data_IF_098526403726
#
_entry.id   IF_098526403726
#
_cell.length_a   1.000
_cell.length_b   1.000
_cell.length_c   1.000
_cell.angle_alpha   90.00
_cell.angle_beta   90.00
_cell.angle_gamma   90.00
#
_symmetry.space_group_name_H-M   'P 1'
#
loop_
_entity.id
_entity.type
_entity.pdbx_description
1 polymer ?
#
# COMPACT_ATOMS: atom_id res chain seq x y z
N UNK A 1 -20.69 2.79 -46.52
CA UNK A 1 -19.77 1.56 -47.12
C UNK A 1 -18.48 1.49 -46.75
N UNK A 2 -18.76 -0.40 -46.75
CA UNK A 2 -17.23 -0.70 -46.64
C UNK A 2 -17.92 -2.10 -45.31
N UNK A 3 -18.55 -2.89 -45.61
CA UNK A 3 -18.91 -4.52 -45.11
C UNK A 3 -17.72 -5.03 -45.32
N UNK A 4 -17.66 -5.92 -44.69
CA UNK A 4 -16.74 -6.95 -44.10
C UNK A 4 -17.49 -8.21 -43.61
N UNK A 5 -17.83 -9.76 -44.36
CA UNK A 5 -18.45 -10.59 -43.43
C UNK A 5 -17.93 -11.70 -42.37
N UNK A 6 -18.84 -11.71 -41.61
CA UNK A 6 -18.18 -13.67 -40.58
C UNK A 6 -19.08 -14.43 -41.42
N UNK A 7 -17.88 -15.78 -41.20
CA UNK A 7 -18.08 -16.77 -41.80
C UNK A 7 -18.49 -17.81 -40.28
N UNK A 8 -19.33 -18.36 -40.24
CA UNK A 8 -19.57 -19.27 -39.61
C UNK A 8 -19.73 -20.47 -40.39
N UNK A 9 -19.39 -22.29 -40.13
CA UNK A 9 -20.00 -23.00 -40.98
C UNK A 9 -19.14 -24.24 -39.91
N UNK A 10 -20.09 -24.61 -39.43
CA UNK A 10 -20.55 -26.23 -39.09
C UNK A 10 -20.68 -27.28 -40.16
N UNK A 11 -19.71 -28.23 -40.10
CA UNK A 11 -20.44 -29.57 -40.65
C UNK A 11 -20.49 -31.10 -39.53
N UNK A 12 -21.20 -31.96 -39.45
CA UNK A 12 -21.30 -33.15 -39.44
C UNK A 12 -21.31 -33.75 -40.42
N UNK A 13 -20.84 -34.99 -40.72
CA UNK A 13 -21.80 -36.58 -40.57
C UNK A 13 -20.84 -37.55 -40.81
N UNK A 14 -21.22 -38.67 -40.49
CA UNK A 14 -21.70 -40.36 -40.38
C UNK A 14 -20.37 -40.69 -41.14
N UNK A 15 -19.76 -41.38 -40.37
CA UNK A 15 -20.00 -43.15 -40.48
C UNK A 15 -20.40 -43.84 -41.72
N UNK A 16 -18.92 -45.08 -42.01
CA UNK A 16 -18.93 -46.33 -42.86
C UNK A 16 -18.98 -47.18 -41.97
N UNK A 17 -19.37 -48.27 -41.61
CA UNK A 17 -19.24 -49.86 -41.29
C UNK A 17 -19.02 -51.08 -42.27
N UNK A 18 -18.46 -52.16 -42.11
CA UNK A 18 -17.99 -53.22 -42.52
C UNK A 18 -16.61 -53.58 -42.88
N UNK A 19 -16.21 -54.55 -42.58
CA UNK A 19 -15.98 -56.28 -41.84
C UNK A 19 -15.03 -56.84 -41.36
N UNK A 20 -15.60 -57.96 -40.48
CA UNK A 20 -14.28 -58.88 -40.14
C UNK A 20 -13.18 -59.37 -41.14
N UNK A 21 -12.35 -59.98 -40.41
CA UNK A 21 -11.37 -60.56 -40.66
C UNK A 21 -10.56 -61.72 -39.25
N UNK A 22 -11.32 -62.81 -38.86
CA UNK A 22 -10.19 -63.60 -37.80
C UNK A 22 -8.38 -64.19 -38.75
N UNK A 23 -7.98 -64.40 -37.90
CA UNK A 23 -6.85 -65.26 -38.02
C UNK A 23 -5.96 -65.19 -36.93
N UNK A 24 -6.34 -67.08 -36.79
CA UNK A 24 -5.67 -67.35 -36.28
C UNK A 24 -4.33 -67.47 -34.78
N UNK A 25 -4.41 -67.78 -34.11
CA UNK A 25 -3.02 -68.20 -33.14
C UNK A 25 -2.40 -68.86 -33.60
N UNK A 26 -1.02 -68.96 -33.38
CA UNK A 26 0.25 -69.99 -34.03
C UNK A 26 1.18 -69.68 -32.74
N UNK A 27 1.25 -70.36 -31.51
CA UNK A 27 2.00 -70.90 -30.64
C UNK A 27 3.10 -71.01 -31.50
N UNK A 28 4.23 -70.25 -30.12
CA UNK A 28 5.65 -70.78 -30.30
C UNK A 28 5.77 -71.37 -29.16
N UNK A 29 6.70 -72.57 -29.08
CA UNK A 29 7.14 -73.12 -28.26
C UNK A 29 7.83 -72.86 -26.76
N UNK A 30 7.27 -73.09 -25.98
CA UNK A 30 7.96 -72.95 -24.28
C UNK A 30 9.59 -73.67 -23.99
N UNK A 31 10.46 -73.12 -24.60
CA UNK A 31 11.49 -73.27 -23.63
C UNK A 31 11.87 -73.95 -22.46
N UNK A 32 11.71 -75.29 -21.65
CA UNK A 32 11.65 -75.83 -20.81
C UNK A 32 12.85 -75.40 -19.80
N UNK A 33 12.79 -74.66 -18.91
CA UNK A 33 13.97 -74.19 -18.14
C UNK A 33 13.75 -75.07 -17.15
N UNK A 34 14.90 -75.71 -17.19
CA UNK A 34 14.73 -77.26 -16.25
C UNK A 34 14.94 -76.56 -14.75
N UNK A 35 14.17 -77.26 -14.00
CA UNK A 35 13.67 -77.00 -12.47
C UNK A 35 15.06 -76.95 -11.56
N UNK A 36 15.72 -75.82 -11.01
CA UNK A 36 16.54 -76.00 -10.01
C UNK A 36 15.55 -76.17 -8.76
N UNK A 37 15.80 -77.28 -7.92
CA UNK A 37 15.11 -77.48 -6.63
C UNK A 37 15.25 -76.58 -5.93
N UNK A 38 14.02 -76.35 -5.36
CA UNK A 38 13.06 -75.71 -3.99
C UNK A 38 14.66 -75.37 -3.02
N UNK A 39 14.55 -73.93 -3.35
CA UNK A 39 14.68 -73.18 -2.09
C UNK A 39 14.01 -71.97 -2.15
N UNK A 40 12.94 -72.04 -1.86
CA UNK A 40 11.99 -71.05 -1.60
C UNK A 40 12.56 -70.00 -0.83
N UNK A 41 12.70 -68.69 -0.93
CA UNK A 41 13.80 -67.93 -0.13
C UNK A 41 12.35 -66.93 0.08
N UNK A 42 12.14 -67.73 1.32
CA UNK A 42 10.91 -67.20 2.34
C UNK A 42 11.02 -65.06 2.09
N UNK A 43 9.79 -64.79 1.29
CA UNK A 43 9.51 -63.48 1.10
C UNK A 43 9.47 -62.60 2.91
N UNK A 44 9.99 -61.55 2.16
CA UNK A 44 9.89 -60.77 3.96
C UNK A 44 8.15 -60.53 3.99
N UNK A 45 7.56 -60.44 2.90
CA UNK A 45 6.12 -60.23 3.11
C UNK A 45 5.32 -60.79 3.27
N UNK A 46 4.86 -61.94 4.24
CA UNK A 46 3.96 -63.04 4.41
C UNK A 46 3.02 -62.37 5.46
N UNK A 47 2.49 -63.74 5.97
CA UNK A 47 0.93 -63.73 6.51
C UNK A 47 1.71 -63.86 8.28
N UNK A 48 3.16 -64.58 8.24
CA UNK A 48 3.91 -64.54 9.58
C UNK A 48 4.99 -63.17 9.45
N UNK A 49 5.82 -62.53 8.17
CA UNK A 49 6.62 -61.72 8.15
C UNK A 49 6.19 -60.73 7.69
N UNK A 50 6.41 -59.50 8.21
CA UNK A 50 5.71 -57.90 8.11
C UNK A 50 4.34 -57.64 7.80
N UNK A 51 3.36 -58.72 7.80
CA UNK A 51 2.51 -58.79 7.18
C UNK A 51 1.39 -57.48 6.75
N UNK A 52 1.97 -56.18 7.46
CA UNK A 52 1.12 -55.16 7.33
C UNK A 52 2.15 -54.35 5.94
N UNK A 53 3.13 -54.78 5.53
CA UNK A 53 3.80 -53.99 4.79
C UNK A 53 3.38 -54.45 3.09
N UNK A 54 3.84 -53.34 1.85
CA UNK A 54 2.76 -53.39 0.91
C UNK A 54 1.17 -53.17 0.65
N UNK A 55 0.53 -52.93 1.93
CA UNK A 55 -0.79 -52.80 2.08
C UNK A 55 -1.52 -51.66 2.11
N UNK A 56 -1.32 -50.22 2.62
CA UNK A 56 -1.42 -49.21 2.61
C UNK A 56 -1.60 -48.97 0.82
N UNK A 57 -2.42 -47.38 1.02
CA UNK A 57 -3.26 -46.65 -0.56
C UNK A 57 -2.21 -46.78 -1.34
N UNK A 58 -0.99 -46.03 -1.17
CA UNK A 58 0.45 -45.76 -1.94
C UNK A 58 1.66 -46.45 -1.13
N UNK A 59 1.81 -47.75 -2.03
CA UNK A 59 2.68 -48.26 -2.23
C UNK A 59 4.01 -47.75 -2.75
N UNK A 60 5.14 -47.37 -2.21
CA UNK A 60 6.36 -47.65 -3.03
C UNK A 60 6.60 -48.64 -3.91
N UNK A 61 7.44 -48.43 -5.04
CA UNK A 61 7.58 -49.23 -6.52
C UNK A 61 8.00 -50.57 -6.10
N UNK A 62 9.70 -50.19 -5.53
CA UNK A 62 10.16 -51.16 -4.93
C UNK A 62 9.64 -52.82 -3.77
N UNK A 63 8.83 -52.15 -3.24
CA UNK A 63 8.30 -52.52 -2.14
C UNK A 63 7.22 -53.42 -3.05
N UNK A 64 6.14 -53.00 -3.72
CA UNK A 64 5.01 -53.77 -4.30
C UNK A 64 5.48 -54.66 -5.14
N UNK A 65 6.40 -54.75 -5.46
CA UNK A 65 7.18 -55.92 -6.39
C UNK A 65 8.46 -56.74 -5.09
N UNK A 66 8.17 -56.32 -4.33
CA UNK A 66 9.16 -57.76 -3.33
C UNK A 66 10.36 -57.18 -3.35
N UNK A 67 11.54 -56.63 -4.07
CA UNK A 67 12.72 -56.00 -3.98
C UNK A 67 13.02 -55.49 -2.78
N UNK A 68 12.89 -56.38 -1.89
CA UNK A 68 13.83 -55.27 -0.57
C UNK A 68 15.48 -55.10 -0.48
N UNK A 69 16.02 -55.83 -1.38
CA UNK A 69 17.32 -56.12 -1.15
C UNK A 69 18.25 -54.91 -1.97
N UNK A 70 17.37 -54.34 -2.98
CA UNK A 70 17.48 -52.82 -3.80
C UNK A 70 18.07 -51.72 -2.51
N UNK A 71 17.42 -51.73 -1.77
CA UNK A 71 17.86 -50.46 -0.84
C UNK A 71 17.92 -51.15 0.75
N UNK A 72 18.24 -52.79 1.07
CA UNK A 72 18.32 -53.21 1.91
C UNK A 72 19.83 -53.75 1.74
N UNK A 73 20.85 -54.14 2.82
CA UNK A 73 21.96 -55.35 2.68
C UNK A 73 21.56 -55.98 4.24
N UNK A 74 21.27 -57.20 4.27
CA UNK A 74 21.50 -57.99 5.23
C UNK A 74 22.31 -58.48 6.17
N UNK A 75 22.18 -58.20 7.33
CA UNK A 75 23.88 -57.83 8.37
C UNK A 75 23.72 -58.95 9.21
N UNK A 76 22.35 -59.82 9.22
CA UNK A 76 22.05 -60.51 9.99
C UNK A 76 21.06 -62.13 9.51
N UNK A 77 20.55 -62.62 10.74
CA UNK A 77 19.64 -63.62 10.33
C UNK A 77 18.15 -63.08 10.08
N UNK A 78 17.82 -61.55 10.73
CA UNK A 78 16.55 -60.98 10.51
C UNK A 78 17.40 -59.34 10.72
N UNK A 79 18.33 -58.82 10.49
CA UNK A 79 18.99 -57.69 10.71
C UNK A 79 19.40 -57.09 9.03
N UNK A 80 18.97 -56.08 8.82
CA UNK A 80 19.31 -54.79 7.84
C UNK A 80 19.43 -53.41 7.81
N UNK A 81 20.39 -53.19 7.29
CA UNK A 81 20.83 -51.88 6.89
C UNK A 81 20.59 -51.06 5.63
N UNK A 82 20.37 -49.73 5.35
CA UNK A 82 20.22 -49.12 4.31
C UNK A 82 21.89 -49.41 3.14
N UNK A 83 21.71 -49.58 2.12
CA UNK A 83 23.25 -50.30 1.34
C UNK A 83 23.96 -49.10 1.13
N UNK A 84 23.64 -48.14 1.76
CA UNK A 84 24.40 -47.15 1.41
C UNK A 84 23.83 -45.69 2.07
N UNK A 85 24.15 -44.58 2.21
CA UNK A 85 23.50 -43.71 2.63
C UNK A 85 22.26 -43.42 2.24
N UNK A 86 21.32 -42.53 2.65
CA UNK A 86 20.13 -42.65 2.34
C UNK A 86 19.51 -41.80 1.16
N UNK A 87 20.15 -40.91 1.71
CA UNK A 87 19.75 -39.89 0.84
C UNK A 87 20.43 -40.07 -0.84
N UNK A 88 21.37 -40.47 -0.79
CA UNK A 88 22.44 -41.27 -1.91
C UNK A 88 21.47 -43.00 -2.58
N UNK A 89 20.98 -42.98 -1.60
CA UNK A 89 20.28 -44.53 -1.94
C UNK A 89 18.96 -43.94 -2.54
N UNK A 90 18.00 -42.71 -2.13
CA UNK A 90 17.06 -42.61 -3.32
C UNK A 90 17.35 -41.66 -4.70
N UNK A 91 18.63 -41.17 -4.39
CA UNK A 91 19.00 -40.55 -6.22
C UNK A 91 19.42 -41.35 -7.20
N UNK A 92 19.80 -42.96 -6.51
CA UNK A 92 19.93 -44.41 -7.22
C UNK A 92 18.42 -44.17 -8.59
N UNK A 93 17.65 -43.78 -8.08
CA UNK A 93 16.41 -44.08 -8.76
C UNK A 93 15.66 -42.29 -9.10
N UNK A 94 16.10 -41.89 -8.03
CA UNK A 94 15.04 -40.31 -8.05
C UNK A 94 16.03 -39.25 -8.52
N UNK A 95 15.22 -37.94 -9.49
CA UNK A 95 16.04 -37.10 -9.86
C UNK A 95 17.00 -36.97 -8.85
N UNK A 96 18.30 -36.00 -8.46
CA UNK A 96 18.48 -34.98 -7.59
C UNK A 96 18.10 -33.51 -7.48
N UNK A 97 17.18 -33.56 -6.21
CA UNK A 97 16.73 -32.73 -5.72
C UNK A 97 17.44 -31.75 -4.74
N UNK A 98 18.72 -31.84 -4.37
CA UNK A 98 20.04 -30.69 -3.82
C UNK A 98 20.72 -30.15 -4.89
N UNK A 99 19.98 -29.45 -5.99
CA UNK A 99 21.25 -28.88 -6.96
C UNK A 99 20.86 -27.26 -7.26
N UNK A 100 19.65 -27.20 -6.78
CA UNK A 100 19.22 -25.52 -7.12
C UNK A 100 20.03 -24.55 -6.11
N UNK A 101 19.92 -23.32 -5.83
CA UNK A 101 20.67 -22.19 -5.50
C UNK A 101 19.91 -22.39 -3.46
N UNK A 102 19.07 -22.62 -3.57
CA UNK A 102 18.37 -23.09 -2.15
C UNK A 102 17.93 -24.12 -1.61
N UNK A 103 18.34 -24.95 -1.01
CA UNK A 103 18.24 -26.40 -1.10
C UNK A 103 17.34 -26.55 0.85
N UNK A 104 16.20 -27.23 0.86
CA UNK A 104 15.60 -27.51 2.44
C UNK A 104 16.37 -28.33 2.99
N UNK A 105 16.93 -27.76 4.03
CA UNK A 105 17.56 -28.31 4.99
C UNK A 105 17.82 -29.82 5.34
N UNK A 106 16.06 -30.62 5.26
CA UNK A 106 16.66 -31.68 5.11
C UNK A 106 16.57 -32.52 4.00
N UNK A 107 16.57 -32.12 2.82
CA UNK A 107 16.58 -32.22 1.52
C UNK A 107 18.42 -32.77 1.43
N UNK A 108 18.84 -30.98 2.09
CA UNK A 108 20.82 -31.19 1.86
C UNK A 108 21.16 -32.17 2.68
N UNK A 109 20.50 -32.58 4.19
CA UNK A 109 21.01 -33.64 4.98
C UNK A 109 20.78 -34.97 4.40
N UNK A 110 20.35 -35.50 3.23
CA UNK A 110 20.03 -36.65 3.02
C UNK A 110 18.43 -37.24 3.54
N UNK A 111 18.23 -36.78 4.63
CA UNK A 111 16.97 -37.02 5.45
C UNK A 111 15.67 -37.32 4.58
N UNK A 112 15.67 -37.42 3.62
CA UNK A 112 14.37 -37.87 2.42
C UNK A 112 13.30 -38.92 3.35
N UNK A 113 13.62 -39.55 4.12
CA UNK A 113 12.41 -40.27 5.35
C UNK A 113 11.76 -39.31 6.18
N UNK A 114 12.42 -38.72 6.33
CA UNK A 114 11.40 -37.45 7.47
C UNK A 114 10.56 -37.08 6.92
N UNK A 115 10.24 -37.05 5.62
CA UNK A 115 9.01 -36.66 5.64
C UNK A 115 8.60 -38.04 4.40
N UNK A 116 9.23 -38.75 3.75
CA UNK A 116 8.75 -39.71 3.29
C UNK A 116 8.61 -41.39 3.92
N UNK A 117 7.96 -42.02 3.43
CA UNK A 117 7.72 -43.45 3.99
C UNK A 117 8.17 -44.01 2.71
N UNK A 118 9.52 -45.22 2.72
CA UNK A 118 10.14 -45.85 1.62
C UNK A 118 9.75 -46.83 1.16
N UNK A 119 8.86 -47.17 2.26
CA UNK A 119 8.01 -48.52 1.77
C UNK A 119 6.80 -47.94 1.29
N UNK A 120 5.74 -47.42 2.34
CA UNK A 120 4.36 -47.18 1.62
C UNK A 120 3.87 -46.15 2.68
N UNK A 121 2.62 -45.77 2.27
CA UNK A 121 1.94 -44.58 3.10
C UNK A 121 0.36 -44.38 2.64
N UNK A 122 -0.44 -43.87 2.96
CA UNK A 122 -2.40 -43.70 3.22
C UNK A 122 -1.83 -41.98 2.17
N UNK A 123 -0.95 -41.90 2.36
CA UNK A 123 -0.88 -40.26 2.02
C UNK A 123 0.26 -40.20 0.73
N UNK A 124 -0.43 -39.31 -0.54
CA UNK A 124 0.29 -39.47 -2.05
C UNK A 124 1.73 -39.13 -1.56
N UNK A 125 2.57 -39.38 -2.54
CA UNK A 125 3.96 -39.59 -2.41
C UNK A 125 4.62 -40.20 -1.28
N UNK A 126 3.63 -40.85 -0.79
CA UNK A 126 4.05 -41.41 0.27
C UNK A 126 4.65 -40.40 1.63
N UNK A 127 3.87 -39.69 1.92
CA UNK A 127 4.16 -38.50 2.68
C UNK A 127 4.04 -39.36 4.42
N UNK A 128 4.90 -39.22 4.81
CA UNK A 128 4.38 -39.55 6.52
C UNK A 128 3.30 -38.76 7.49
N UNK A 129 3.00 -37.74 6.59
CA UNK A 129 1.18 -37.30 6.98
C UNK A 129 0.84 -36.54 5.85
N UNK A 130 -0.19 -35.73 6.05
CA UNK A 130 -1.17 -35.31 4.86
C UNK A 130 -0.96 -33.94 5.12
N UNK A 131 -0.85 -32.81 3.85
CA UNK A 131 -0.77 -31.32 3.53
C UNK A 131 0.47 -30.66 4.49
N UNK A 132 -0.65 -29.81 5.31
CA UNK A 132 0.47 -28.67 7.07
C UNK A 132 0.73 -29.34 7.68
N UNK A 133 0.26 -30.72 7.99
CA UNK A 133 0.62 -31.25 9.38
C UNK A 133 2.00 -32.41 8.63
N UNK A 134 2.11 -32.53 7.85
CA UNK A 134 3.79 -32.61 7.72
C UNK A 134 4.74 -31.94 7.45
N UNK A 135 4.61 -30.84 7.79
CA UNK A 135 5.27 -29.48 7.90
C UNK A 135 5.27 -29.28 9.41
N UNK A 136 4.39 -28.78 9.93
CA UNK A 136 3.95 -28.78 11.75
C UNK A 136 4.81 -30.12 12.38
N UNK A 137 5.42 -31.28 11.62
CA UNK A 137 6.27 -32.19 12.76
C UNK A 137 7.55 -31.45 12.91
N UNK A 138 8.02 -30.07 12.49
CA UNK A 138 8.97 -29.57 12.34
C UNK A 138 8.53 -28.25 13.08
N UNK A 139 8.13 -27.88 12.13
CA UNK A 139 7.60 -26.21 12.28
C UNK A 139 6.94 -25.40 12.76
N UNK A 140 6.58 -24.79 13.99
CA UNK A 140 5.72 -24.52 14.94
C UNK A 140 4.68 -24.38 14.16
N UNK A 141 3.62 -24.61 14.71
CA UNK A 141 2.16 -24.54 14.20
C UNK A 141 1.99 -23.02 14.76
N UNK A 142 1.89 -22.56 16.18
CA UNK A 142 1.42 -21.64 16.96
C UNK A 142 1.75 -20.70 15.82
N UNK A 143 3.07 -20.25 15.11
CA UNK A 143 3.47 -19.07 14.74
C UNK A 143 2.48 -18.90 13.10
N UNK A 144 1.64 -20.13 12.90
CA UNK A 144 0.63 -19.77 11.83
C UNK A 144 -0.60 -19.65 11.95
N UNK A 145 -0.49 -20.05 13.43
CA UNK A 145 -1.91 -20.10 13.88
C UNK A 145 -2.76 -18.27 14.91
N UNK A 146 -2.24 -17.47 14.84
CA UNK A 146 -2.53 -16.02 15.18
C UNK A 146 -4.12 -15.87 14.55
N UNK A 147 -4.49 -14.37 15.43
CA UNK A 147 -5.99 -13.88 15.24
C UNK A 147 -6.54 -13.75 13.62
N UNK A 148 -5.27 -13.53 12.90
CA UNK A 148 -5.55 -13.43 11.33
C UNK A 148 -5.00 -14.57 10.57
N UNK A 149 -5.21 -15.19 9.98
CA UNK A 149 -4.57 -16.19 9.49
C UNK A 149 -4.88 -16.35 7.86
N UNK A 150 -3.58 -15.94 7.13
CA UNK A 150 -3.51 -15.79 5.73
C UNK A 150 -4.15 -17.25 5.05
N UNK A 151 -4.91 -16.67 4.14
CA UNK A 151 -6.49 -17.68 3.27
C UNK A 151 -5.59 -19.32 2.54
N UNK A 152 -3.91 -19.24 2.06
CA UNK A 152 -3.09 -20.23 1.55
C UNK A 152 -2.94 -20.97 2.70
N UNK A 153 -2.79 -20.30 4.26
CA UNK A 153 -1.79 -21.17 5.23
C UNK A 153 -3.42 -21.45 5.96
N UNK A 154 -4.48 -20.88 6.14
CA UNK A 154 -5.56 -21.43 7.01
C UNK A 154 -6.33 -23.03 6.48
N UNK A 155 -5.87 -23.17 4.74
CA UNK A 155 -6.61 -23.99 3.84
C UNK A 155 -5.20 -24.91 4.58
N UNK A 156 -4.03 -25.12 4.86
CA UNK A 156 -2.86 -26.02 4.51
C UNK A 156 -1.97 -25.62 3.88
N UNK A 157 -2.33 -24.87 2.32
CA UNK A 157 -1.27 -24.95 1.02
C UNK A 157 0.18 -24.28 1.69
N UNK A 158 0.85 -24.92 2.39
CA UNK A 158 1.96 -23.96 1.68
C UNK A 158 2.75 -24.48 0.69
N UNK A 159 2.57 -25.24 -0.21
CA UNK A 159 2.82 -25.58 -1.39
C UNK A 159 2.73 -24.27 -2.24
N UNK A 160 1.57 -23.32 -2.53
CA UNK A 160 1.55 -22.67 -3.03
C UNK A 160 2.28 -20.90 -3.06
N UNK A 161 2.73 -20.98 -2.29
CA UNK A 161 4.46 -19.99 -1.91
C UNK A 161 5.55 -21.09 -1.75
N UNK A 162 5.56 -22.01 -1.05
CA UNK A 162 7.00 -22.67 -0.98
C UNK A 162 6.90 -23.63 -1.94
N UNK A 163 8.40 -24.03 -2.28
CA UNK A 163 8.98 -25.51 -2.94
C UNK A 163 9.78 -26.49 -1.81
N UNK A 164 8.93 -27.27 -1.61
CA UNK A 164 9.51 -27.92 0.15
C UNK A 164 11.48 -28.66 0.25
N UNK A 165 11.76 -28.69 -1.58
CA UNK A 165 12.53 -29.65 -1.50
C UNK A 165 14.00 -28.69 -1.76
N UNK A 166 13.50 -27.90 -3.07
CA UNK A 166 14.80 -26.85 -3.99
C UNK A 166 14.45 -25.51 -4.48
N UNK A 167 14.85 -24.82 -3.90
CA UNK A 167 14.60 -23.62 -5.20
C UNK A 167 15.75 -22.68 -5.36
N UNK A 168 14.85 -21.86 -6.37
CA UNK A 168 16.20 -20.32 -6.91
C UNK A 168 15.81 -19.20 -5.52
N UNK A 169 14.98 -19.22 -5.11
CA UNK A 169 14.58 -18.05 -4.31
C UNK A 169 14.84 -18.36 -2.60
N UNK A 170 15.28 -17.45 -1.68
CA UNK A 170 15.39 -17.33 -0.60
C UNK A 170 13.79 -18.11 0.30
N UNK A 171 14.18 -18.49 1.43
CA UNK A 171 12.95 -19.16 1.95
C UNK A 171 11.89 -20.24 1.36
N UNK A 172 12.70 -20.52 -0.09
CA UNK A 172 12.06 -21.79 -1.03
C UNK A 172 11.10 -21.10 -1.64
N UNK A 173 10.91 -19.69 -1.38
CA UNK A 173 9.72 -19.45 -2.46
C UNK A 173 9.61 -20.13 -3.91
N UNK A 174 8.38 -19.86 -4.39
CA UNK A 174 8.52 -20.64 -6.00
C UNK A 174 8.96 -19.16 -6.70
N UNK A 175 8.69 -18.15 -6.58
CA UNK A 175 9.06 -16.47 -7.21
C UNK A 175 9.51 -15.46 -6.19
N UNK A 176 10.45 -15.09 -6.99
CA UNK A 176 11.52 -13.94 -6.29
C UNK A 176 10.40 -12.80 -5.93
N UNK A 177 10.82 -12.05 -4.47
CA UNK A 177 10.01 -11.52 -3.60
C UNK A 177 8.94 -10.85 -3.66
N UNK A 178 8.08 -9.64 -4.09
CA UNK A 178 6.53 -9.76 -4.50
C UNK A 178 5.94 -10.19 -5.58
N UNK A 179 6.47 -11.07 -6.21
CA UNK A 179 6.29 -11.66 -7.75
C UNK A 179 5.40 -13.05 -6.87
N UNK A 180 5.60 -13.62 -5.61
CA UNK A 180 5.10 -14.54 -5.20
C UNK A 180 3.64 -14.13 -4.74
N UNK A 181 3.48 -12.89 -4.55
CA UNK A 181 2.55 -12.50 -3.93
C UNK A 181 1.51 -11.87 -5.39
N UNK A 182 2.06 -11.28 -6.22
CA UNK A 182 1.45 -11.16 -7.30
C UNK A 182 0.58 -12.58 -8.49
N UNK A 183 1.35 -13.71 -8.19
CA UNK A 183 0.40 -14.73 -8.49
C UNK A 183 -0.42 -14.78 -8.11
N UNK A 184 -1.22 -14.24 -7.01
CA UNK A 184 -2.62 -14.27 -6.37
C UNK A 184 -3.12 -12.92 -6.63
N UNK A 185 -2.42 -11.69 -6.17
CA UNK A 185 -3.03 -10.67 -5.59
C UNK A 185 -2.58 -9.53 -6.97
N UNK A 186 -3.55 -10.05 -8.19
CA UNK A 186 -3.38 -9.34 -9.48
C UNK A 186 -3.94 -8.27 -9.21
N UNK A 187 -4.61 -7.50 -8.87
CA UNK A 187 -5.28 -6.55 -8.54
C UNK A 187 -4.00 -5.39 -8.04
N UNK A 188 -3.01 -5.78 -7.18
CA UNK A 188 -2.26 -5.46 -6.51
C UNK A 188 -0.99 -5.13 -7.46
N UNK A 189 -0.71 -6.18 -8.37
CA UNK A 189 0.55 -6.15 -9.39
C UNK A 189 0.37 -5.13 -10.90
N UNK A 190 -1.55 -5.14 -11.18
CA UNK A 190 -2.01 -4.22 -12.12
C UNK A 190 -2.05 -2.94 -11.33
N UNK A 191 -2.30 -2.48 -10.19
CA UNK A 191 -2.19 -0.99 -9.56
C UNK A 191 -0.40 -0.02 -9.64
N UNK A 192 0.19 -1.35 -9.27
CA UNK A 192 1.61 -1.30 -9.54
C UNK A 192 2.20 -0.68 -10.73
N UNK A 193 1.41 -1.05 -11.68
CA UNK A 193 1.81 -0.95 -12.87
C UNK A 193 1.28 0.86 -13.88
N UNK A 194 0.06 0.83 -13.15
CA UNK A 194 -0.93 2.01 -13.91
C UNK A 194 -0.58 3.04 -13.24
N UNK A 195 -0.29 3.22 -11.54
CA UNK A 195 -0.08 4.13 -10.24
C UNK A 195 1.07 4.88 -10.89
N UNK A 196 1.23 6.24 -10.80
CA UNK A 196 2.21 7.22 -10.85
C UNK A 196 3.10 7.06 -10.04
N UNK A 197 2.66 7.08 -8.40
CA UNK A 197 3.51 7.09 -6.95
C UNK A 197 3.78 5.84 -6.56
N UNK A 198 4.31 4.94 -6.77
CA UNK A 198 4.68 3.87 -5.85
C UNK A 198 5.04 4.25 -4.32
N UNK A 199 4.52 3.80 -3.04
CA UNK A 199 5.41 3.90 -2.00
C UNK A 199 6.57 2.60 -2.07
N UNK A 200 7.78 3.70 -1.66
CA UNK A 200 8.79 2.97 -1.51
C UNK A 200 8.80 1.49 -0.65
N UNK A 201 8.68 1.35 0.30
CA UNK A 201 8.96 0.06 1.59
C UNK A 201 7.88 -1.09 0.59
N UNK A 202 6.95 -1.01 -0.36
CA UNK A 202 6.48 -2.09 -1.17
C UNK A 202 6.34 -2.06 -2.11
N UNK A 203 7.34 -1.09 -3.05
CA UNK A 203 7.88 -1.60 -3.91
C UNK A 203 9.34 -2.53 -3.94
N UNK A 204 10.05 -2.74 -2.93
CA UNK A 204 11.22 -3.15 -2.16
C UNK A 204 10.55 -4.72 -1.48
N UNK A 205 9.67 -5.21 -0.70
CA UNK A 205 8.86 -6.00 -0.08
C UNK A 205 7.85 -5.99 0.49
N UNK A 206 6.31 -6.78 0.14
CA UNK A 206 5.51 -6.42 0.60
C UNK A 206 5.81 -7.07 2.27
N UNK A 207 6.10 -7.87 2.59
CA UNK A 207 6.78 -8.60 4.37
C UNK A 207 7.01 -7.48 4.72
N UNK A 208 7.59 -6.42 4.19
CA UNK A 208 7.63 -5.31 5.32
C UNK A 208 6.76 -4.50 6.06
N UNK A 209 5.64 -5.17 5.91
CA UNK A 209 4.24 -4.33 6.39
C UNK A 209 3.98 -5.24 6.44
N UNK A 210 3.49 -6.82 5.58
CA UNK A 210 2.73 -7.58 6.07
C UNK A 210 3.49 -9.04 6.42
N UNK A 211 2.75 -9.83 7.26
CA UNK A 211 3.11 -11.17 7.50
C UNK A 211 2.59 -12.19 6.75
N UNK A 212 3.05 -12.92 5.76
CA UNK A 212 2.62 -13.88 4.48
C UNK A 212 1.66 -15.19 5.25
N UNK A 213 1.86 -15.19 6.67
CA UNK A 213 1.47 -16.24 7.30
C UNK A 213 0.14 -16.14 8.29
N UNK A 214 0.56 -15.33 9.21
CA UNK A 214 -0.51 -15.08 10.32
C UNK A 214 -0.46 -13.95 11.20
N UNK A 215 -1.04 -12.73 11.55
CA UNK A 215 -0.78 -11.62 12.02
C UNK A 215 -1.67 -11.36 13.46
N UNK A 216 -1.29 -10.70 14.03
CA UNK A 216 -3.00 -10.09 15.01
C UNK A 216 -3.55 -8.84 14.72
N UNK A 217 -2.94 -8.14 13.84
CA UNK A 217 -4.05 -6.91 13.25
C UNK A 217 -4.29 -7.49 11.44
N UNK A 218 -5.13 -7.05 11.57
CA UNK A 218 -6.30 -7.11 10.41
C UNK A 218 -5.34 -6.90 9.01
N UNK A 219 -5.49 -7.89 7.53
CA UNK A 219 -4.84 -7.58 6.60
C UNK A 219 -3.81 -8.37 6.93
N UNK A 220 -3.11 -9.36 8.16
CA UNK A 220 -2.07 -9.71 8.92
C UNK A 220 -0.68 -8.64 8.99
N UNK A 221 -1.16 -7.52 8.92
CA UNK A 221 -0.21 -6.16 9.17
C UNK A 221 0.66 -6.66 10.28
N UNK A 222 2.27 -5.73 10.35
CA UNK A 222 2.69 -6.69 11.84
C UNK A 222 2.65 -5.73 12.92
N UNK A 223 2.00 -4.35 12.66
CA UNK A 223 1.18 -3.38 13.66
C UNK A 223 -0.05 -3.38 13.22
N UNK A 224 -0.61 -1.94 14.50
CA UNK A 224 -2.44 -1.22 13.74
C UNK A 224 -2.22 -0.63 12.51
N UNK A 225 -2.33 -0.87 11.44
CA UNK A 225 -2.36 -0.08 9.84
C UNK A 225 -2.38 1.50 9.84
N UNK A 226 -3.06 1.78 10.65
CA UNK A 226 -4.25 3.05 10.62
C UNK A 226 -2.67 4.06 10.83
N UNK A 227 -1.90 3.90 12.16
CA UNK A 227 -1.08 4.56 13.03
C UNK A 227 0.35 4.07 13.42
N UNK A 228 0.51 2.82 13.88
CA UNK A 228 1.47 2.55 14.17
C UNK A 228 2.65 1.86 13.48
N UNK A 229 1.96 1.07 12.67
CA UNK A 229 2.66 0.91 11.42
C UNK A 229 3.32 1.91 10.54
N UNK A 230 2.68 2.75 9.99
CA UNK A 230 3.65 4.11 9.63
C UNK A 230 4.43 4.58 10.39
N UNK A 231 4.33 4.91 11.57
CA UNK A 231 5.01 5.15 12.66
C UNK A 231 6.40 4.76 13.27
N UNK A 232 6.52 3.86 12.62
CA UNK A 232 7.73 2.64 12.55
C UNK A 232 8.66 3.06 11.60
N UNK A 233 8.32 4.10 10.77
CA UNK A 233 9.40 4.36 9.58
C UNK A 233 8.97 5.83 9.92
N UNK A 234 7.90 6.45 10.19
CA UNK A 234 7.71 7.77 9.88
C UNK A 234 8.07 8.60 11.14
N UNK A 235 8.70 8.38 12.18
CA UNK A 235 8.88 9.26 13.32
C UNK A 235 8.72 10.11 13.64
N UNK A 236 9.59 10.77 12.24
CA UNK A 236 9.66 12.05 12.24
C UNK A 236 8.30 13.17 12.16
N UNK A 237 7.40 12.34 11.36
CA UNK A 237 5.93 12.45 11.28
C UNK A 237 5.71 12.32 12.52
N UNK A 238 5.45 11.57 13.41
CA UNK A 238 4.90 11.07 14.52
C UNK A 238 5.29 12.36 15.52
N UNK A 239 6.28 12.55 15.48
CA UNK A 239 7.15 14.08 15.94
C UNK A 239 6.25 15.10 15.83
N UNK A 240 6.33 15.48 15.06
CA UNK A 240 5.44 16.39 14.19
C UNK A 240 4.15 16.75 14.82
N UNK A 241 3.44 15.77 14.93
CA UNK A 241 2.23 15.27 14.84
C UNK A 241 1.67 15.85 16.69
N UNK A 242 2.57 14.98 17.24
CA UNK A 242 2.66 15.28 18.81
C UNK A 242 3.13 16.71 19.45
N UNK A 243 3.80 17.01 18.85
CA UNK A 243 4.49 18.63 19.21
C UNK A 243 3.26 19.67 18.47
N UNK A 244 2.39 19.26 17.86
CA UNK A 244 1.37 20.21 17.16
C UNK A 244 0.43 20.61 18.48
N UNK A 245 0.28 21.99 18.57
CA UNK A 245 -0.78 22.65 19.37
C UNK A 245 -2.34 22.49 18.97
N UNK A 246 -1.97 22.86 17.81
CA UNK A 246 -3.30 23.03 16.91
C UNK A 246 -3.25 21.87 15.94
N UNK A 247 -4.48 21.08 16.59
CA UNK A 247 -4.08 19.44 15.70
C UNK A 247 -5.30 19.48 14.77
N UNK A 248 -5.16 18.61 13.34
CA UNK A 248 -5.93 18.52 12.57
C UNK A 248 -6.83 17.05 12.85
N UNK A 249 -8.27 17.82 13.17
CA UNK A 249 -9.31 16.69 13.89
C UNK A 249 -9.26 15.04 12.73
N UNK A 250 -8.80 15.41 11.31
CA UNK A 250 -8.96 14.62 10.44
C UNK A 250 -8.07 13.16 10.48
N UNK A 251 -6.75 13.52 11.15
CA UNK A 251 -5.80 12.24 12.17
C UNK A 251 -7.23 11.69 12.96
N UNK A 252 -7.74 11.97 13.84
CA UNK A 252 -8.33 11.04 14.88
C UNK A 252 -9.77 10.18 14.02
N UNK A 253 -10.41 10.39 12.99
CA UNK A 253 -11.11 9.42 12.59
C UNK A 253 -10.80 8.50 12.68
N UNK A 254 -11.59 7.23 12.38
CA UNK A 254 -11.18 6.19 12.44
C UNK A 254 -10.12 5.31 11.11
N UNK A 255 -10.25 5.93 10.22
CA UNK A 255 -9.15 5.72 9.43
C UNK A 255 -7.79 6.24 9.46
N UNK A 256 -7.61 7.03 10.28
CA UNK A 256 -6.39 8.29 10.79
C UNK A 256 -5.47 8.93 9.38
N UNK A 257 -4.48 8.14 9.48
CA UNK A 257 -3.71 8.23 7.83
C UNK A 257 -3.77 7.81 6.76
N UNK A 258 -4.75 6.76 6.87
CA UNK A 258 -5.64 6.05 5.79
C UNK A 258 -6.78 6.83 5.14
N UNK A 259 -7.37 8.22 5.97
CA UNK A 259 -7.81 9.03 5.30
C UNK A 259 -7.90 9.79 4.26
N UNK A 260 -6.50 9.78 4.37
CA UNK A 260 -5.90 10.62 3.23
C UNK A 260 -4.80 9.84 2.08
N UNK A 261 -4.09 9.23 3.03
CA UNK A 261 -2.78 8.43 2.06
C UNK A 261 -3.78 6.70 2.19
N UNK A 262 -3.23 6.38 0.72
CA UNK A 262 -2.63 5.27 0.17
C UNK A 262 -1.26 4.23 0.47
N UNK A 263 -1.69 3.43 1.41
CA UNK A 263 -0.15 3.16 1.60
C UNK A 263 0.64 1.97 0.74
N UNK A 264 0.00 1.94 -0.73
CA UNK A 264 0.61 1.08 -1.71
C UNK A 264 0.83 2.02 -2.87
N UNK A 265 0.29 2.57 -3.16
CA UNK A 265 0.27 3.46 -4.36
C UNK A 265 -0.84 4.58 -4.94
N UNK A 266 -0.23 5.31 -5.45
CA UNK A 266 -1.49 6.80 -5.67
C UNK A 266 -1.06 7.48 -7.04
N UNK A 267 -2.08 7.91 -7.70
CA UNK A 267 -1.68 8.69 -8.74
C UNK A 267 -1.66 10.70 -8.49
N UNK A 268 -1.37 10.84 -6.87
CA UNK A 268 -1.27 12.00 -6.57
C UNK A 268 0.16 11.40 -5.75
N UNK A 269 0.80 12.94 -5.65
CA UNK A 269 2.15 12.93 -4.68
C UNK A 269 1.63 12.90 -3.48
N UNK A 270 2.88 12.18 -2.68
CA UNK A 270 3.23 12.03 -1.22
C UNK A 270 1.71 11.12 -1.01
N UNK A 271 1.54 9.78 -2.10
CA UNK A 271 0.81 9.00 -1.31
C UNK A 271 -1.21 9.25 -1.13
N UNK A 272 -1.34 10.57 -1.58
CA UNK A 272 -2.50 11.18 -1.27
C UNK A 272 -3.67 10.32 -2.36
N UNK A 273 -4.95 10.01 -1.70
CA UNK A 273 -6.20 8.89 -2.16
C UNK A 273 -6.80 9.56 -2.80
N UNK A 274 -6.94 11.29 -3.41
CA UNK A 274 -7.52 12.01 -4.11
C UNK A 274 -6.62 13.19 -4.35
N UNK A 275 -7.01 14.04 -5.31
CA UNK A 275 -6.48 15.36 -5.75
C UNK A 275 -6.29 16.27 -4.63
N UNK A 276 -5.52 17.19 -4.13
CA UNK A 276 -5.46 17.94 -2.84
C UNK A 276 -6.26 19.03 -2.27
N UNK A 277 -6.93 19.60 -3.26
CA UNK A 277 -8.20 20.16 -3.02
C UNK A 277 -9.45 19.44 -3.02
N UNK A 278 -9.56 18.25 -3.73
CA UNK A 278 -10.60 17.42 -3.67
C UNK A 278 -10.66 16.65 -2.67
N UNK A 279 -9.60 16.10 -1.80
CA UNK A 279 -9.45 15.78 -1.08
C UNK A 279 -9.69 16.10 0.62
N UNK A 280 -9.21 17.49 0.63
CA UNK A 280 -9.51 18.86 1.36
C UNK A 280 -10.94 18.91 1.62
N UNK A 281 -11.19 19.66 0.35
CA UNK A 281 -12.85 19.59 -0.23
C UNK A 281 -14.09 18.95 0.39
N UNK A 282 -13.50 17.42 0.16
CA UNK A 282 -14.14 16.28 0.58
C UNK A 282 -14.82 15.98 2.05
N UNK A 283 -13.98 17.11 2.96
CA UNK A 283 -15.01 17.29 4.18
C UNK A 283 -14.92 18.60 4.81
N UNK A 284 -14.23 19.89 4.11
CA UNK A 284 -14.22 20.90 4.30
C UNK A 284 -15.37 21.85 3.41
N UNK A 285 -16.59 20.44 3.30
CA UNK A 285 -17.72 20.83 2.22
C UNK A 285 -18.96 21.10 3.13
N UNK A 286 -18.58 21.95 4.64
CA UNK A 286 -19.80 22.30 5.30
C UNK A 286 -18.84 23.41 6.58
N UNK A 287 -19.80 23.76 7.32
CA UNK A 287 -19.45 24.68 8.30
C UNK A 287 -19.25 23.51 10.15
N UNK A 288 -17.97 23.65 10.13
CA UNK A 288 -18.26 23.10 12.18
C UNK A 288 -17.53 24.10 12.67
N UNK A 289 -17.90 23.65 13.86
CA UNK A 289 -16.94 24.58 15.33
C UNK A 289 -15.59 23.86 15.38
N UNK A 290 -14.60 24.73 15.98
CA UNK A 290 -13.53 23.79 16.50
C UNK A 290 -12.78 24.82 17.56
N UNK A 291 -12.04 24.63 18.25
CA UNK A 291 -12.01 25.09 19.91
C UNK A 291 -11.47 26.47 19.41
N UNK A 292 -10.85 26.73 18.40
CA UNK A 292 -10.26 27.86 17.60
C UNK A 292 -11.35 28.78 16.73
N UNK A 293 -12.52 28.19 16.93
CA UNK A 293 -13.69 28.93 16.05
C UNK A 293 -14.08 28.31 15.09
N UNK A 294 -15.41 28.86 14.25
CA UNK A 294 -15.93 27.97 13.32
C UNK A 294 -14.86 28.19 12.29
N UNK A 295 -14.69 26.74 11.37
CA UNK A 295 -14.12 26.65 10.60
C UNK A 295 -15.28 26.64 8.97
N UNK A 296 -15.00 27.28 8.02
CA UNK A 296 -15.82 27.82 7.12
C UNK A 296 -16.57 27.04 6.31
N UNK A 297 -17.23 26.74 5.89
CA UNK A 297 -17.78 25.39 4.26
C UNK A 297 -16.47 26.60 3.28
N UNK A 298 -15.32 25.80 3.37
CA UNK A 298 -14.86 26.37 2.35
C UNK A 298 -15.00 26.09 0.63
N UNK A 299 -15.41 24.62 0.36
CA UNK A 299 -16.41 24.22 -1.10
C UNK A 299 -17.43 24.85 -1.18
N UNK A 300 -18.39 25.70 -0.13
CA UNK A 300 -18.93 26.85 -0.80
C UNK A 300 -18.30 28.22 -1.04
N UNK A 301 -17.33 28.30 -0.20
CA UNK A 301 -17.07 29.76 -0.12
C UNK A 301 -15.78 29.95 -1.50
N UNK A 302 -15.06 28.99 -1.45
CA UNK A 302 -14.51 28.94 -3.13
C UNK A 302 -15.38 28.70 -4.60
N UNK A 303 -16.43 28.06 -4.32
CA UNK A 303 -17.61 28.20 -5.38
C UNK A 303 -18.03 29.43 -5.70
N UNK A 304 -18.78 30.10 -4.41
CA UNK A 304 -19.45 31.91 -4.31
C UNK A 304 -18.26 32.82 -4.76
N UNK A 305 -16.88 32.53 -5.18
CA UNK A 305 -15.53 33.57 -4.76
C UNK A 305 -15.13 33.19 -6.08
N UNK A 306 -15.30 34.35 -7.15
CA UNK A 306 -14.66 33.97 -8.92
C UNK A 306 -12.46 34.28 -8.52
N UNK A 307 -12.60 34.99 -7.86
CA UNK A 307 -10.96 35.64 -7.85
C UNK A 307 -10.01 35.19 -6.54
N UNK A 308 -9.79 33.60 -6.99
CA UNK A 308 -9.14 33.14 -6.21
C UNK A 308 -7.43 33.10 -6.42
N UNK A 309 -7.10 33.13 -4.50
CA UNK A 309 -5.62 33.33 -4.20
C UNK A 309 -4.57 32.61 -5.11
N UNK A 310 -3.56 32.94 -5.51
CA UNK A 310 -2.44 31.67 -6.22
C UNK A 310 -2.48 30.17 -5.98
N UNK A 311 -2.16 29.87 -4.75
CA UNK A 311 -1.90 28.65 -4.18
C UNK A 311 -4.18 28.27 -4.13
N UNK A 312 -4.52 28.75 -3.97
CA UNK A 312 -5.96 27.61 -4.16
C UNK A 312 -6.33 27.86 -5.43
N UNK A 313 -5.95 28.64 -6.58
CA UNK A 313 -6.37 28.26 -8.15
C UNK A 313 -5.36 27.39 -7.91
N UNK A 314 -3.88 27.22 -7.89
CA UNK A 314 -3.07 25.94 -8.11
C UNK A 314 -3.57 24.94 -7.17
N UNK A 315 -4.58 24.41 -6.72
CA UNK A 315 -5.23 23.66 -5.71
C UNK A 315 -3.91 22.85 -4.58
N UNK A 316 -3.44 24.09 -4.17
CA UNK A 316 -2.73 23.48 -3.37
C UNK A 316 -2.28 24.24 -2.00
N UNK A 317 -4.04 23.72 -0.91
CA UNK A 317 -3.81 23.98 0.48
C UNK A 317 -2.89 23.99 1.23
N UNK A 318 -2.07 22.64 0.54
CA UNK A 318 -1.04 22.47 1.69
C UNK A 318 0.24 23.60 2.02
N UNK A 319 -0.06 24.74 0.43
CA UNK A 319 1.24 26.03 0.92
C UNK A 319 1.04 26.57 2.01
N UNK A 320 -0.25 27.18 2.67
CA UNK A 320 -0.23 27.48 3.83
C UNK A 320 -0.77 26.79 5.05
N UNK A 321 -1.32 25.76 4.39
CA UNK A 321 -1.81 24.91 5.86
C UNK A 321 -0.94 23.47 6.14
N UNK A 322 -0.95 23.16 7.01
CA UNK A 322 -0.05 21.52 7.02
C UNK A 322 -1.34 20.70 7.94
N UNK A 323 -1.21 19.65 6.87
CA UNK A 323 -2.35 18.86 7.27
C UNK A 323 -2.47 17.86 8.46
N UNK A 324 -1.34 18.04 8.95
CA UNK A 324 -0.77 17.13 9.88
C UNK A 324 -0.87 17.93 11.70
N UNK A 325 -1.75 19.24 11.55
CA UNK A 325 -1.20 20.11 12.39
C UNK A 325 -0.30 21.30 12.65
N UNK A 326 -0.25 22.20 13.28
CA UNK A 326 0.83 23.00 13.42
C UNK A 326 0.98 23.59 14.55
N UNK A 327 1.32 24.43 15.48
CA UNK A 327 1.89 25.24 16.34
C UNK A 327 0.96 26.38 16.32
N UNK A 328 0.26 27.39 14.95
CA UNK A 328 -0.48 28.29 14.64
C UNK A 328 -1.60 28.20 14.23
N UNK A 329 -2.51 29.41 14.52
CA UNK A 329 -3.52 29.26 14.57
C UNK A 329 -4.27 28.31 12.98
N UNK A 330 -5.46 27.91 12.74
CA UNK A 330 -5.79 27.04 12.08
C UNK A 330 -5.03 26.38 11.15
N UNK A 331 -3.93 25.18 11.98
CA UNK A 331 -2.66 24.80 11.32
C UNK A 331 -2.35 25.67 10.00
N UNK A 332 -1.86 26.64 10.37
CA UNK A 332 -0.85 27.50 9.15
C UNK A 332 0.43 27.15 9.46
N UNK A 333 1.32 26.93 8.22
CA UNK A 333 2.48 26.71 8.63
C UNK A 333 3.41 27.68 9.11
N UNK A 334 3.15 29.00 9.26
CA UNK A 334 3.48 30.18 9.53
C UNK A 334 2.57 31.09 10.42
N UNK A 335 3.09 32.00 11.20
CA UNK A 335 2.33 32.87 11.89
C UNK A 335 1.29 33.75 10.59
N UNK A 336 -0.23 33.85 11.38
CA UNK A 336 -0.42 34.71 10.79
C UNK A 336 -1.74 35.24 12.03
N UNK A 337 -1.73 35.41 12.86
CA UNK A 337 -2.96 35.83 13.46
C UNK A 337 -4.52 35.84 13.27
N UNK A 338 -5.63 35.79 13.82
CA UNK A 338 -7.15 35.55 13.65
C UNK A 338 -7.58 37.39 13.74
N UNK A 339 -6.31 38.08 14.39
CA UNK A 339 -7.03 39.78 15.01
C UNK A 339 -6.95 40.45 13.84
N UNK A 340 -8.13 40.84 13.77
CA UNK A 340 -8.08 42.35 13.70
C UNK A 340 -7.11 43.36 13.03
N UNK A 341 -6.79 43.73 14.53
CA UNK A 341 -5.81 44.57 14.92
C UNK A 341 -4.52 44.05 15.61
N UNK A 342 -3.09 44.25 15.29
CA UNK A 342 -2.11 43.93 15.73
C UNK A 342 -1.16 45.06 15.75
N UNK A 343 -0.47 45.27 16.31
CA UNK A 343 0.81 46.57 16.56
C UNK A 343 1.72 45.78 15.18
N UNK A 344 2.22 46.38 14.70
CA UNK A 344 3.37 45.74 13.56
C UNK A 344 4.26 45.10 13.70
N UNK A 345 4.51 43.64 13.34
CA UNK A 345 6.14 42.86 13.78
C UNK A 345 5.79 42.23 12.84
N UNK A 346 6.83 41.58 11.79
CA UNK A 346 7.29 41.20 10.74
C UNK A 346 6.71 39.73 10.90
N UNK A 347 6.79 39.05 12.37
CA UNK A 347 6.41 37.50 12.93
C UNK A 347 5.14 37.61 12.58
N UNK A 348 4.57 38.60 12.85
CA UNK A 348 3.03 38.50 12.78
C UNK A 348 2.53 37.78 11.02
N UNK A 349 3.22 38.04 10.00
CA UNK A 349 2.72 38.22 8.96
C UNK A 349 4.17 36.79 7.80
N UNK A 350 4.49 36.48 8.87
CA UNK A 350 5.66 35.50 8.20
C UNK A 350 4.96 34.80 7.02
N UNK A 351 3.44 34.18 7.84
CA UNK A 351 3.14 33.17 6.40
C UNK A 351 3.03 34.03 5.22
N UNK A 352 2.74 35.38 4.96
CA UNK A 352 2.15 35.97 4.04
C UNK A 352 3.26 36.26 3.53
N UNK A 353 4.21 36.38 4.25
CA UNK A 353 5.53 36.94 3.95
C UNK A 353 6.81 35.95 2.77
N UNK A 354 6.30 34.66 2.99
CA UNK A 354 6.66 33.09 2.57
C UNK A 354 6.25 33.74 1.10
N UNK A 355 5.75 34.39 0.43
CA UNK A 355 5.80 34.51 -1.01
C UNK A 355 5.66 36.20 -1.23
N UNK A 356 5.26 36.94 0.07
CA UNK A 356 4.78 38.69 -0.57
C UNK A 356 6.15 39.09 0.19
N UNK A 357 6.51 40.05 -0.56
CA UNK A 357 7.91 41.46 -0.41
C UNK A 357 7.09 42.08 1.03
N UNK A 358 7.81 41.93 2.30
CA UNK A 358 7.87 42.56 3.33
C UNK A 358 7.69 44.27 2.88
N UNK A 359 7.94 44.76 2.25
CA UNK A 359 8.52 46.15 1.97
C UNK A 359 7.43 46.78 1.61
N UNK A 360 6.35 45.84 1.17
CA UNK A 360 5.32 46.87 0.82
C UNK A 360 4.46 47.17 2.00
N UNK A 361 4.35 46.32 3.47
CA UNK A 361 4.11 47.29 4.31
C UNK A 361 5.40 48.10 5.29
N UNK A 362 6.76 47.73 5.08
CA UNK A 362 7.52 48.88 5.56
C UNK A 362 7.92 50.24 5.22
N UNK A 363 7.82 50.44 3.46
CA UNK A 363 8.19 51.32 3.10
C UNK A 363 7.13 52.77 3.21
N UNK A 364 7.54 54.05 3.54
CA UNK A 364 6.64 54.45 3.96
C UNK A 364 6.07 55.49 2.40
N UNK A 365 7.15 55.58 1.08
CA UNK A 365 6.78 55.76 0.11
C UNK A 365 7.13 54.90 -0.63
N UNK A 366 6.31 54.59 -2.42
CA UNK A 366 6.88 53.84 -3.06
C UNK A 366 6.01 54.22 -4.67
N UNK A 367 6.71 53.88 -5.58
CA UNK A 367 6.39 53.78 -7.09
C UNK A 367 5.41 52.74 -7.77
N UNK A 368 6.68 51.47 -7.37
CA UNK A 368 6.84 50.22 -7.52
C UNK A 368 5.85 49.48 -6.87
N UNK A 369 6.35 48.98 -5.68
CA UNK A 369 6.38 48.19 -4.99
C UNK A 369 4.57 47.67 -4.84
N UNK A 370 3.33 48.67 -4.79
CA UNK A 370 1.76 48.25 -4.63
C UNK A 370 1.22 49.59 -5.43
N UNK A 371 0.22 49.09 -5.80
CA UNK A 371 -0.85 49.71 -6.54
C UNK A 371 -1.50 50.68 -5.22
N UNK A 372 -1.84 50.33 -4.05
CA UNK A 372 -2.90 50.99 -3.13
C UNK A 372 -1.56 52.07 -2.89
N UNK A 373 -1.49 53.18 -3.22
CA UNK A 373 -1.12 54.52 -2.66
C UNK A 373 -1.59 55.59 -3.45
N UNK A 374 -1.19 56.60 -2.81
CA UNK A 374 -1.73 58.07 -2.99
C UNK A 374 -0.79 58.78 -3.63
N UNK A 375 -0.06 59.45 -4.54
CA UNK A 375 0.92 59.68 -5.42
C UNK A 375 2.13 58.55 -4.83
N UNK A 376 3.14 58.73 -3.95
CA UNK A 376 4.03 57.72 -3.70
C UNK A 376 3.53 57.61 -2.57
N UNK A 377 2.70 57.97 -2.08
CA UNK A 377 2.34 57.58 -0.28
C UNK A 377 2.06 56.18 -0.55
N UNK A 378 2.71 55.07 0.21
CA UNK A 378 2.01 53.96 0.30
C UNK A 378 0.97 53.70 1.44
N UNK A 379 0.20 52.89 0.94
CA UNK A 379 -1.16 53.40 1.97
C UNK A 379 -1.30 51.99 2.50
N UNK A 380 -0.49 50.77 2.10
CA UNK A 380 -0.40 49.42 3.41
C UNK A 380 0.23 50.18 4.34
N UNK A 381 1.93 50.94 4.19
CA UNK A 381 2.33 51.42 5.30
C UNK A 381 1.27 51.97 6.43
N UNK A 382 0.49 52.90 6.03
CA UNK A 382 -0.31 54.15 6.94
C UNK A 382 -1.20 52.88 7.60
N UNK A 383 -1.49 51.78 6.93
CA UNK A 383 -2.93 50.80 7.70
C UNK A 383 -2.20 49.90 8.44
N UNK A 384 -0.77 49.07 7.89
CA UNK A 384 -0.38 47.71 8.55
C UNK A 384 0.83 48.40 9.47
N UNK A 385 1.41 49.40 9.53
CA UNK A 385 2.78 49.78 10.11
C UNK A 385 2.16 50.34 11.04
N UNK A 386 1.61 50.18 12.20
CA UNK A 386 1.51 51.17 13.00
C UNK A 386 2.04 50.06 14.68
N UNK A 387 2.86 51.11 15.54
CA UNK A 387 3.11 50.44 16.57
C UNK A 387 2.01 50.05 17.73
N UNK A 388 0.29 50.60 17.26
CA UNK A 388 -0.48 50.40 18.23
C UNK A 388 -1.72 50.59 17.25
N UNK A 389 -2.60 49.54 16.85
CA UNK A 389 -3.94 49.24 16.51
C UNK A 389 -3.19 49.40 14.85
N UNK A 390 -2.46 48.52 14.62
CA UNK A 390 -2.16 48.46 12.98
C UNK A 390 -2.92 47.18 12.52
N UNK A 391 -3.47 47.31 11.46
CA UNK A 391 -4.69 46.47 10.33
C UNK A 391 -3.84 45.93 9.90
N UNK A 392 -4.12 44.38 10.46
CA UNK A 392 -3.72 42.81 9.49
C UNK A 392 -4.12 42.50 8.40
N UNK A 393 -3.19 42.14 7.51
CA UNK A 393 -4.12 42.03 6.31
C UNK A 393 -5.52 41.40 5.89
N UNK A 394 -5.52 40.58 7.07
CA UNK A 394 -7.04 40.12 6.86
C UNK A 394 -8.23 41.11 7.10
N UNK A 395 -8.05 42.21 7.70
CA UNK A 395 -8.60 43.35 7.97
C UNK A 395 -9.13 43.93 6.69
N UNK A 396 -8.78 43.38 5.77
CA UNK A 396 -9.05 44.35 4.59
C UNK A 396 -9.02 42.68 3.37
N UNK A 397 -8.45 41.75 3.50
CA UNK A 397 -8.31 40.39 2.18
C UNK A 397 -8.64 39.19 2.85
N UNK A 398 -9.84 38.45 2.04
CA UNK A 398 -9.22 37.03 2.32
C UNK A 398 -8.02 36.86 1.82
N UNK A 399 -7.70 35.50 2.33
CA UNK A 399 -6.46 34.95 1.73
C UNK A 399 -6.86 33.14 0.87
N UNK A 400 -7.99 33.28 1.05
CA UNK A 400 -8.58 32.03 -0.09
C UNK A 400 -9.35 32.96 -1.30
N UNK A 401 -10.74 33.50 -1.21
CA UNK A 401 -10.70 33.66 -2.31
C UNK A 401 -11.67 35.15 -2.00
N UNK A 402 -11.78 35.75 -2.89
CA UNK A 402 -13.43 36.60 -2.76
C UNK A 402 -13.31 37.56 -4.71
N UNK A 403 -14.61 38.09 -4.80
CA UNK A 403 -15.19 38.50 -5.80
C UNK A 403 -14.67 39.65 -6.49
N UNK A 404 -13.61 40.31 -5.35
CA UNK A 404 -12.64 41.96 -5.97
C UNK A 404 -11.28 41.60 -6.14
N UNK A 405 -11.29 42.59 -6.61
CA UNK A 405 -9.48 42.36 -7.16
C UNK A 405 -8.21 42.81 -5.84
N UNK A 406 -7.51 41.89 -5.95
CA UNK A 406 -6.75 41.59 -5.20
C UNK A 406 -7.45 41.10 -4.02
N UNK A 407 -8.16 40.17 -3.98
CA UNK A 407 -9.13 39.49 -2.66
C UNK A 407 -9.02 40.57 -1.68
N UNK A 408 -10.16 41.44 -1.98
CA UNK A 408 -10.21 42.32 -0.77
C UNK A 408 -11.70 41.83 -0.58
N UNK A 409 -11.92 41.70 0.73
CA UNK A 409 -13.27 41.53 0.86
C UNK A 409 -14.42 42.79 1.03
N UNK A 410 -16.12 42.33 0.66
CA UNK A 410 -16.99 43.18 0.80
C UNK A 410 -17.02 43.78 2.49
N UNK A 411 -17.04 42.76 3.15
CA UNK A 411 -16.99 43.15 4.77
C UNK A 411 -15.99 42.27 5.37
N UNK A 412 -15.88 42.68 6.54
CA UNK A 412 -14.73 42.12 7.67
C UNK A 412 -15.65 42.03 9.02
N UNK A 413 -15.43 40.75 9.48
CA UNK A 413 -16.10 40.23 11.34
C UNK A 413 -15.34 41.31 11.85
N UNK A 414 -15.97 42.32 12.30
CA UNK A 414 -15.54 43.54 13.91
C UNK A 414 -16.52 43.24 15.08
N UNK A 415 -16.14 42.65 15.72
CA UNK A 415 -17.08 42.18 16.98
C UNK A 415 -17.88 41.46 16.72
N UNK A 416 -19.20 42.18 16.76
CA UNK A 416 -20.90 41.65 15.88
C UNK A 416 -21.21 42.37 15.03
N UNK A 417 -20.14 43.33 14.38
CA UNK A 417 -20.74 43.75 13.37
C UNK A 417 -20.08 43.24 11.62
N UNK A 418 -20.63 43.20 10.72
CA UNK A 418 -19.67 43.10 9.39
C UNK A 418 -19.27 44.23 9.23
N UNK A 419 -18.11 45.20 9.46
CA UNK A 419 -17.86 46.16 8.63
C UNK A 419 -17.96 46.30 6.97
N UNK A 420 -18.49 46.68 7.02
CA UNK A 420 -17.90 46.92 5.08
C UNK A 420 -16.95 47.53 4.53
N UNK A 421 -16.46 46.78 3.85
CA UNK A 421 -14.86 47.94 3.11
C UNK A 421 -14.98 48.89 2.08
N UNK A 422 -16.14 48.41 1.29
CA UNK A 422 -16.99 49.07 0.24
C UNK A 422 -15.76 49.60 -0.91
N UNK A 423 -14.63 48.46 -1.45
CA UNK A 423 -13.70 49.22 -2.01
C UNK A 423 -14.27 49.47 -3.82
N UNK A 424 -13.95 50.73 -4.45
CA UNK A 424 -14.23 50.81 -5.78
C UNK A 424 -13.23 51.09 -6.48
N UNK A 425 -12.47 50.52 -7.30
CA UNK A 425 -11.62 50.54 -8.13
C UNK A 425 -11.29 51.45 -9.28
N UNK A 426 -10.63 52.75 -9.03
CA UNK A 426 -10.61 53.04 -10.46
C UNK A 426 -8.92 52.90 -11.34
N UNK A 427 -9.31 53.60 -12.67
CA UNK A 427 -7.59 53.03 -13.37
C UNK A 427 -6.67 53.67 -12.67
N UNK A 428 -7.04 54.83 -11.92
CA UNK A 428 -5.44 55.43 -11.33
C UNK A 428 -5.49 54.65 -10.01
N UNK A 429 -6.11 54.61 -9.27
CA UNK A 429 -6.61 54.41 -8.09
C UNK A 429 -7.62 53.74 -7.36
N UNK A 430 -8.41 54.23 -6.39
CA UNK A 430 -9.35 53.52 -5.66
C UNK A 430 -10.44 54.34 -4.55
N UNK A 431 -11.07 53.83 -4.08
CA UNK A 431 -12.28 54.52 -2.82
C UNK A 431 -12.28 53.36 -2.15
N UNK A 432 -12.66 53.92 -0.66
CA UNK A 432 -13.10 52.97 0.04
C UNK A 432 -14.13 53.51 1.11
N UNK A 433 -15.85 52.91 0.92
CA UNK A 433 -16.64 53.81 1.72
C UNK A 433 -16.70 53.62 2.82
N UNK A 434 -17.54 54.64 3.76
CA UNK A 434 -17.39 54.62 5.28
C UNK A 434 -17.47 53.45 5.87
N UNK A 435 -16.58 52.94 6.40
CA UNK A 435 -16.66 52.23 7.42
C UNK A 435 -15.75 51.87 8.50
N UNK A 436 -14.42 52.12 8.07
CA UNK A 436 -12.88 52.25 8.69
C UNK A 436 -12.88 53.70 8.99
N UNK A 437 -13.46 54.79 8.06
CA UNK A 437 -13.36 55.95 8.19
C UNK A 437 -14.09 57.13 7.26
N UNK A 438 -13.95 57.86 7.28
CA UNK A 438 -14.97 58.87 6.06
C UNK A 438 -14.13 58.11 4.46
N UNK A 439 -15.23 58.52 3.75
CA UNK A 439 -15.14 58.06 2.14
C UNK A 439 -13.61 58.72 1.83
N UNK A 440 -12.70 57.88 1.89
CA UNK A 440 -11.54 58.30 1.43
C UNK A 440 -11.32 57.95 -0.07
N UNK A 441 -10.40 58.34 -0.61
CA UNK A 441 -9.80 58.49 -2.19
C UNK A 441 -8.64 58.16 -2.72
N UNK A 442 -7.84 57.70 -3.00
CA UNK A 442 -6.30 57.39 -3.38
C UNK A 442 -6.48 57.68 -5.00
N UNK A 443 -5.16 58.20 -5.89
CA UNK A 443 -4.77 57.83 -6.81
C UNK A 443 -3.22 58.12 -7.29
N UNK A 444 -2.73 57.68 -8.02
CA UNK A 444 -1.51 57.11 -8.23
C UNK A 444 -0.85 58.56 -9.24
N UNK A 445 -1.42 59.06 -9.98
CA UNK A 445 -1.20 59.72 -10.90
C UNK A 445 -1.50 61.75 -9.96
N UNK A 446 -2.85 61.74 -9.92
CA UNK A 446 -2.84 62.85 -8.93
C UNK A 446 -3.58 63.06 -7.77
N UNK A 447 -2.43 63.02 -7.08
CA UNK A 447 -2.41 62.52 -5.44
C UNK A 447 -3.69 63.48 -4.84
N UNK A 448 -4.95 62.68 -4.18
CA UNK A 448 -5.77 63.11 -3.59
C UNK A 448 -5.46 63.69 -2.25
N UNK A 449 -6.12 65.25 -2.47
CA UNK A 449 -6.19 65.28 -0.89
C UNK A 449 -7.63 65.12 0.68
N UNK A 450 -7.19 64.22 1.51
CA UNK A 450 -8.50 63.27 2.17
C UNK A 450 -8.71 64.06 3.03
#
# INVERSE_FOLDING_TARGET
MGKKPAFIASLSIAAACLAMGLLHVIGTPAVAATGSTNDTKESCITGTCHATMGKEKFVHGPVAVGQCEVCHEATGKHAFKPITDIGELCYRCHQRIDVRQVVHRPVKEGKCTNCHDPHQSPNKYQLRAAGEQLCFRCHNKETFNRKFIHGPVAVGDCGSCHVAHQGDFPKLLMAQGNSVCFNCHTDKAEAFKNKKFIHKPVSESCVSCHNPHSGDYQYNLQYDGREELCFSCHNEKQKEISEATVKHKALDTERKCLACHDPHVSDHPKQLIKEPADLCLGCHDREYKSPTGTVANMKELLANNKDHHGPVKDHDCSSCHNSHGSKYFRMLRENFPPLFYAGYNEDNYKLCFMCHENSLAREKTTTTLTNFRNGDQNLHYVHVNKAVKGRTCRACHDAHATNNPRHIRDAVPFGGWKLPVGFTKTATGGQCLPGCHKLLRYDRINPVKN
#
